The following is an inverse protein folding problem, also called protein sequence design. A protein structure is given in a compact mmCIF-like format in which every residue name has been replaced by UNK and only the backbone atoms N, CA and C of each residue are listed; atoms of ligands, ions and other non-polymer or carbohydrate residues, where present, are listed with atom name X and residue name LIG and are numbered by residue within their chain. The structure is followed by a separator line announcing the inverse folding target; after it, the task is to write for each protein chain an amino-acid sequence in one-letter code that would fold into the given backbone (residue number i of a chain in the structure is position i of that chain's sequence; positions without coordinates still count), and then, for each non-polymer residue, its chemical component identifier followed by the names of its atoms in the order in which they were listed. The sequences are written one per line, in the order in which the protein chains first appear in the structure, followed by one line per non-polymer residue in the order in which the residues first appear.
data_IF_474263931143
#
_entry.id   IF_474263931143
#
_cell.length_a   1.000
_cell.length_b   1.000
_cell.length_c   1.000
_cell.angle_alpha   90.00
_cell.angle_beta   90.00
_cell.angle_gamma   90.00
#
_symmetry.space_group_name_H-M   'P 1'
#
loop_
_entity.id
_entity.type
_entity.pdbx_description
1 polymer ?
#
# COMPACT_ATOMS: atom_id res chain seq x y z
N UNK A 1 72.15 21.57 86.43
CA UNK A 1 72.25 22.42 87.84
C UNK A 1 73.36 23.46 87.03
N UNK A 2 72.78 24.81 86.72
CA UNK A 2 73.83 25.96 86.31
C UNK A 2 74.82 26.63 87.54
N UNK A 3 75.61 26.20 87.90
CA UNK A 3 76.56 27.23 88.02
C UNK A 3 77.43 27.43 88.12
N UNK A 4 77.99 28.31 86.85
CA UNK A 4 80.06 28.94 86.02
C UNK A 4 79.42 30.34 85.81
N UNK A 5 78.39 31.10 85.83
CA UNK A 5 78.63 32.51 85.15
C UNK A 5 79.60 33.63 85.81
N UNK A 6 79.97 32.91 86.77
CA UNK A 6 80.65 34.34 87.86
C UNK A 6 82.26 34.72 88.31
N UNK A 7 82.70 33.50 87.23
CA UNK A 7 84.37 33.83 87.42
C UNK A 7 85.08 33.98 86.24
N UNK A 8 84.55 34.97 85.58
CA UNK A 8 84.70 36.15 84.56
C UNK A 8 84.82 37.15 85.05
N UNK A 9 85.02 37.68 86.34
CA UNK A 9 84.82 39.15 86.95
C UNK A 9 86.13 39.44 88.05
N UNK A 10 87.14 38.95 87.10
CA UNK A 10 88.12 39.27 88.29
C UNK A 10 89.58 39.94 87.54
N UNK A 11 89.75 41.04 87.28
CA UNK A 11 90.99 41.72 86.16
C UNK A 11 92.18 42.34 86.30
N UNK A 12 92.82 41.78 87.63
CA UNK A 12 94.11 42.03 87.65
C UNK A 12 95.51 41.12 87.27
N UNK A 13 95.25 39.86 86.55
CA UNK A 13 96.52 38.82 86.35
C UNK A 13 96.76 39.00 84.97
N UNK A 14 96.15 39.43 84.06
CA UNK A 14 96.42 39.45 82.46
C UNK A 14 97.21 40.59 82.30
N UNK A 15 98.22 41.32 82.58
CA UNK A 15 98.93 42.23 82.25
C UNK A 15 100.65 42.19 82.66
N UNK A 16 100.56 41.60 83.49
CA UNK A 16 102.26 41.48 83.78
C UNK A 16 103.43 40.98 83.05
N UNK A 17 102.94 39.68 82.45
CA UNK A 17 103.63 39.33 81.80
C UNK A 17 103.86 39.12 80.71
N UNK A 18 102.98 40.21 79.22
CA UNK A 18 103.10 40.27 78.45
C UNK A 18 104.78 40.89 77.45
N UNK A 19 105.31 41.95 78.98
CA UNK A 19 106.40 42.86 78.35
C UNK A 19 107.54 42.26 78.04
N UNK A 20 108.26 41.09 78.99
CA UNK A 20 109.39 40.68 78.85
C UNK A 20 109.40 39.84 77.64
N UNK A 21 108.30 39.16 76.97
CA UNK A 21 108.66 38.32 75.82
C UNK A 21 108.68 39.50 74.45
N UNK A 22 108.29 40.49 74.51
CA UNK A 22 109.10 41.62 73.32
C UNK A 22 110.18 42.25 73.51
N UNK A 23 111.22 42.15 74.10
CA UNK A 23 112.77 42.72 74.00
C UNK A 23 113.67 41.86 73.21
N UNK A 24 113.24 40.25 74.00
CA UNK A 24 114.59 39.59 73.30
C UNK A 24 114.31 39.09 71.60
N UNK A 25 112.93 39.28 71.38
CA UNK A 25 112.33 39.47 69.90
C UNK A 25 113.25 39.96 69.14
N UNK A 26 113.43 41.76 69.59
CA UNK A 26 114.06 42.63 68.58
C UNK A 26 115.22 42.41 68.34
N UNK A 27 116.16 41.90 68.87
CA UNK A 27 117.59 41.66 68.73
C UNK A 27 118.34 40.19 67.46
N UNK A 28 117.27 39.85 67.60
CA UNK A 28 117.43 38.41 66.57
C UNK A 28 116.80 38.78 65.12
N UNK A 29 116.68 39.98 65.02
CA UNK A 29 115.56 40.24 64.09
C UNK A 29 116.95 41.48 62.80
N UNK A 30 117.60 41.77 63.68
CA UNK A 30 118.58 42.74 62.84
C UNK A 30 120.12 42.20 62.28
N UNK A 31 120.44 40.61 63.02
CA UNK A 31 122.12 40.25 62.37
C UNK A 31 121.97 39.38 60.79
N UNK A 32 120.78 39.23 60.80
CA UNK A 32 120.48 37.65 59.41
C UNK A 32 120.21 38.81 58.49
N UNK A 33 120.16 40.33 58.44
CA UNK A 33 119.80 40.54 57.13
C UNK A 33 120.49 40.77 55.94
N UNK A 34 121.87 40.53 56.44
CA UNK A 34 123.38 40.73 55.02
C UNK A 34 123.05 39.97 55.21
N UNK A 35 122.97 38.45 54.63
CA UNK A 35 123.26 37.53 53.78
C UNK A 35 121.94 37.01 52.71
N UNK A 36 121.23 38.16 52.75
CA UNK A 36 119.65 38.02 52.05
C UNK A 36 120.38 38.93 50.82
N UNK A 37 121.41 40.05 50.80
CA UNK A 37 121.08 40.55 49.36
C UNK A 37 121.53 39.66 47.96
N UNK A 38 122.62 38.79 48.16
CA UNK A 38 123.19 37.85 46.67
C UNK A 38 121.54 37.25 46.18
N UNK A 39 121.14 36.60 46.76
CA UNK A 39 119.72 35.25 46.67
C UNK A 39 118.79 36.15 46.46
N UNK A 40 118.44 38.02 46.22
CA UNK A 40 117.55 38.49 45.82
C UNK A 40 117.51 38.58 44.67
N UNK A 41 118.54 38.61 43.80
CA UNK A 41 118.45 39.42 42.69
C UNK A 41 117.95 38.23 41.74
N UNK A 42 118.21 36.75 41.84
CA UNK A 42 117.52 35.96 40.87
C UNK A 42 116.03 35.69 41.24
N UNK A 43 115.53 35.70 42.02
CA UNK A 43 114.12 35.59 42.50
C UNK A 43 113.47 36.73 41.72
N UNK A 44 114.17 38.18 42.40
CA UNK A 44 112.90 39.36 41.82
C UNK A 44 112.93 39.55 40.21
N UNK A 45 113.69 38.98 39.39
CA UNK A 45 113.56 38.64 37.82
C UNK A 45 112.47 37.56 37.59
N UNK A 46 112.41 36.92 38.31
CA UNK A 46 111.46 35.76 37.81
C UNK A 46 110.42 35.96 38.25
N UNK A 47 109.81 36.67 39.25
CA UNK A 47 108.45 37.52 39.91
C UNK A 47 108.36 38.35 39.08
N UNK A 48 109.31 39.54 38.23
CA UNK A 48 108.72 40.40 37.61
C UNK A 48 108.00 39.80 36.11
N UNK A 49 108.83 38.25 35.25
CA UNK A 49 108.72 37.84 34.32
C UNK A 49 106.83 37.14 34.53
N UNK A 50 106.23 36.60 35.68
CA UNK A 50 105.07 36.76 36.06
C UNK A 50 104.24 36.98 36.36
N UNK A 51 104.32 38.58 37.14
CA UNK A 51 103.42 39.82 37.44
C UNK A 51 103.46 40.35 35.80
N UNK A 52 104.40 40.50 34.91
CA UNK A 52 103.86 41.25 33.44
C UNK A 52 102.98 40.43 32.74
N UNK A 53 103.12 38.94 32.91
CA UNK A 53 102.27 37.79 31.84
C UNK A 53 101.13 38.14 32.64
N UNK A 54 100.63 38.34 33.89
CA UNK A 54 99.46 38.64 34.71
C UNK A 54 98.90 39.72 34.25
N UNK A 55 99.47 41.18 34.19
CA UNK A 55 98.90 42.19 33.67
C UNK A 55 98.52 42.05 32.40
N UNK A 56 99.23 41.74 31.68
CA UNK A 56 98.63 41.72 29.95
C UNK A 56 97.54 40.71 29.57
N UNK A 57 97.46 39.55 30.67
CA UNK A 57 96.40 38.94 30.65
C UNK A 57 94.68 39.55 31.28
N UNK A 58 95.23 40.44 31.89
CA UNK A 58 93.74 41.04 32.94
C UNK A 58 94.15 42.06 31.87
N UNK A 59 94.89 42.91 30.98
CA UNK A 59 94.02 43.92 30.00
C UNK A 59 93.88 43.50 29.04
N UNK A 60 93.71 42.16 28.39
CA UNK A 60 93.05 41.37 27.71
C UNK A 60 91.41 41.42 28.12
N UNK A 61 91.81 40.61 29.35
CA UNK A 61 90.05 40.50 29.39
C UNK A 61 89.41 41.80 30.28
N UNK A 62 89.78 43.15 30.32
CA UNK A 62 89.14 44.20 30.24
C UNK A 62 88.61 44.71 29.04
N UNK A 63 89.69 44.55 27.89
CA UNK A 63 89.40 45.11 26.56
C UNK A 63 88.10 43.98 26.11
N UNK A 64 87.97 42.65 26.27
CA UNK A 64 87.34 41.96 26.10
C UNK A 64 85.84 42.16 26.70
N UNK A 65 85.51 42.70 27.63
CA UNK A 65 84.61 42.76 28.91
C UNK A 65 84.28 44.40 28.02
N UNK A 66 84.67 45.42 27.71
CA UNK A 66 84.52 46.72 26.96
C UNK A 66 83.97 46.42 25.81
N UNK A 67 84.60 45.46 25.01
CA UNK A 67 83.82 45.44 23.94
C UNK A 67 83.00 44.28 23.62
N UNK A 68 82.31 43.18 24.70
CA UNK A 68 80.95 42.97 25.22
C UNK A 68 79.85 43.56 25.62
N UNK A 69 80.23 44.81 26.47
CA UNK A 69 79.43 45.72 26.83
C UNK A 69 79.01 46.87 25.65
N UNK A 70 79.57 47.25 24.91
CA UNK A 70 79.49 48.19 23.51
C UNK A 70 78.44 47.72 22.93
N UNK A 71 78.86 45.70 22.39
CA UNK A 71 78.19 45.04 21.76
C UNK A 71 76.75 44.88 21.90
N UNK A 72 76.54 44.67 23.42
CA UNK A 72 75.10 44.53 23.84
C UNK A 72 74.46 45.94 23.79
N UNK A 73 74.98 46.86 24.41
CA UNK A 73 74.45 48.18 23.60
C UNK A 73 74.25 48.33 22.54
N UNK A 74 74.90 47.89 21.82
CA UNK A 74 74.63 47.95 20.15
C UNK A 74 73.12 47.19 19.36
N UNK A 75 73.42 45.79 20.45
CA UNK A 75 72.25 44.79 19.81
C UNK A 75 70.85 45.63 20.76
N UNK A 76 71.16 46.43 21.93
CA UNK A 76 69.46 46.84 22.49
C UNK A 76 69.40 47.58 21.73
N UNK A 77 70.25 48.93 21.19
CA UNK A 77 69.39 49.74 20.64
C UNK A 77 69.13 49.81 19.00
N UNK A 78 69.18 48.58 18.35
CA UNK A 78 68.69 47.80 16.99
C UNK A 78 67.52 47.27 17.69
N UNK A 79 67.08 46.25 18.82
CA UNK A 79 66.11 45.79 18.95
C UNK A 79 64.66 47.14 19.35
N UNK A 80 65.18 47.72 20.42
CA UNK A 80 64.14 49.18 20.35
C UNK A 80 64.09 49.55 18.84
N UNK A 81 64.87 50.16 17.86
CA UNK A 81 63.97 50.57 16.75
C UNK A 81 63.46 50.16 15.78
N UNK A 82 63.82 48.33 15.29
CA UNK A 82 63.07 47.35 15.50
C UNK A 82 61.43 46.95 15.55
N UNK A 83 61.77 47.31 17.27
CA UNK A 83 59.87 47.21 17.92
C UNK A 83 59.71 48.53 17.46
N UNK A 84 60.04 49.45 17.15
CA UNK A 84 59.28 50.90 16.41
C UNK A 84 58.51 50.92 15.47
N UNK A 85 59.90 49.59 14.40
CA UNK A 85 58.65 49.95 13.14
C UNK A 85 58.07 48.90 12.89
N UNK A 86 58.18 47.57 13.90
CA UNK A 86 57.30 46.88 13.93
C UNK A 86 55.88 47.50 14.26
N UNK A 87 55.72 47.94 15.19
CA UNK A 87 54.76 48.54 15.71
C UNK A 87 54.05 49.66 15.15
N UNK A 88 54.99 50.63 14.19
CA UNK A 88 53.99 51.28 12.92
C UNK A 88 53.62 50.23 11.66
N UNK A 89 54.04 48.89 11.39
CA UNK A 89 53.67 48.57 10.40
C UNK A 89 52.41 47.30 11.18
N UNK A 90 52.23 47.34 11.94
CA UNK A 90 51.28 46.74 12.70
C UNK A 90 49.99 47.64 12.27
N UNK A 91 50.32 48.77 12.76
CA UNK A 91 49.37 49.80 13.32
C UNK A 91 48.55 49.92 11.67
N UNK A 92 49.32 50.23 10.89
CA UNK A 92 49.06 50.16 9.56
C UNK A 92 48.36 49.55 8.82
N UNK A 93 48.72 47.98 9.36
CA UNK A 93 48.33 46.81 8.18
C UNK A 93 47.02 46.30 8.82
N UNK A 94 46.55 46.71 10.58
CA UNK A 94 45.57 46.93 11.02
C UNK A 94 44.55 47.79 10.67
N UNK A 95 44.73 49.26 10.32
CA UNK A 95 44.07 49.85 9.56
C UNK A 95 43.36 49.47 8.38
N UNK A 96 44.16 49.28 7.47
CA UNK A 96 44.02 49.15 6.27
C UNK A 96 43.14 47.70 6.31
N UNK A 97 43.17 46.39 7.12
CA UNK A 97 42.67 45.07 6.90
C UNK A 97 41.12 45.95 7.71
N UNK A 98 40.90 46.74 9.05
CA UNK A 98 39.86 47.31 9.37
C UNK A 98 39.10 48.30 8.12
N UNK A 99 39.59 48.79 7.46
CA UNK A 99 38.92 49.48 6.11
C UNK A 99 38.60 48.65 4.74
N UNK A 100 39.61 47.58 4.71
CA UNK A 100 39.16 46.33 3.52
C UNK A 100 37.80 45.40 4.12
N UNK A 101 37.53 45.25 5.65
CA UNK A 101 36.75 44.36 6.35
C UNK A 101 35.58 45.22 6.00
N UNK A 102 35.49 46.69 6.67
CA UNK A 102 34.70 47.65 6.09
C UNK A 102 34.11 47.86 5.05
N UNK A 103 34.47 47.95 3.94
CA UNK A 103 34.31 47.79 2.43
C UNK A 103 33.91 46.72 2.25
N UNK A 104 34.39 45.86 2.54
CA UNK A 104 34.02 44.11 1.92
C UNK A 104 32.24 43.69 3.18
N UNK A 105 32.08 43.81 3.80
CA UNK A 105 30.71 44.00 4.67
C UNK A 105 29.45 44.79 4.03
N UNK A 106 30.03 46.19 3.85
CA UNK A 106 29.07 47.19 3.12
C UNK A 106 28.41 46.60 2.18
N UNK A 107 29.88 46.19 1.17
CA UNK A 107 29.31 45.76 -0.21
C UNK A 107 28.38 44.49 -0.19
N UNK A 108 28.88 43.53 0.32
CA UNK A 108 28.27 42.20 0.39
C UNK A 108 26.34 42.95 1.07
N UNK A 109 26.71 43.59 2.33
CA UNK A 109 25.36 44.25 2.92
C UNK A 109 24.44 44.70 1.85
N UNK A 110 25.27 45.62 0.82
CA UNK A 110 24.37 46.39 0.04
C UNK A 110 23.81 45.10 -1.09
N UNK A 111 24.54 44.21 -1.50
CA UNK A 111 24.23 42.97 -2.82
C UNK A 111 23.30 42.18 -2.04
N UNK A 112 23.13 41.64 -0.45
CA UNK A 112 21.96 41.23 -0.10
C UNK A 112 20.75 41.70 0.26
N UNK A 113 20.90 43.31 0.43
CA UNK A 113 19.57 44.04 0.08
C UNK A 113 19.08 44.38 -0.78
N UNK A 114 20.09 44.17 -1.78
CA UNK A 114 19.76 44.34 -3.40
C UNK A 114 19.07 42.33 -3.73
N UNK A 115 19.87 41.95 -3.67
CA UNK A 115 19.34 40.78 -3.91
C UNK A 115 17.86 39.86 -2.93
N UNK A 116 17.71 40.41 -1.54
CA UNK A 116 17.04 40.11 -1.13
C UNK A 116 15.21 40.77 -1.86
N UNK A 117 15.84 42.33 -2.18
CA UNK A 117 14.85 43.30 -2.84
C UNK A 117 13.73 42.57 -3.92
N UNK A 118 14.92 42.00 -4.64
CA UNK A 118 14.84 41.27 -6.34
C UNK A 118 13.69 39.65 -6.27
N UNK A 119 14.68 38.94 -4.94
CA UNK A 119 14.04 37.64 -4.53
C UNK A 119 12.37 38.24 -3.98
N UNK A 120 12.45 39.36 -2.99
CA UNK A 120 10.68 39.57 -2.59
C UNK A 120 10.02 40.01 -3.70
N UNK A 121 10.25 40.90 -4.94
CA UNK A 121 9.97 41.46 -6.27
C UNK A 121 9.22 40.25 -7.27
N UNK A 122 10.33 39.21 -7.48
CA UNK A 122 10.24 37.98 -8.14
C UNK A 122 9.26 37.12 -7.22
N UNK A 123 8.87 36.85 -5.77
CA UNK A 123 8.04 36.11 -5.08
C UNK A 123 6.76 36.71 -5.40
N UNK A 124 6.77 37.83 -5.28
CA UNK A 124 5.26 38.67 -5.30
C UNK A 124 4.64 38.98 -6.56
N UNK A 125 5.44 38.63 -7.93
CA UNK A 125 4.59 38.49 -9.27
C UNK A 125 4.76 37.25 -9.00
N UNK A 126 5.04 36.46 -8.61
CA UNK A 126 4.82 34.61 -8.78
C UNK A 126 3.54 34.48 -8.02
N UNK A 127 3.63 34.74 -6.65
CA UNK A 127 2.28 34.98 -5.61
C UNK A 127 1.16 35.60 -6.54
N UNK A 128 1.14 36.75 -7.47
CA UNK A 128 0.16 37.43 -8.16
C UNK A 128 -0.31 36.82 -9.27
N UNK A 129 0.54 35.65 -9.96
CA UNK A 129 0.03 35.17 -10.95
C UNK A 129 -0.53 33.73 -10.42
N UNK A 130 0.62 33.16 -9.49
CA UNK A 130 -0.17 32.13 -8.62
C UNK A 130 -2.02 31.92 -8.14
N UNK A 131 -1.98 33.66 -7.80
CA UNK A 131 -3.17 33.71 -7.00
C UNK A 131 -4.30 34.25 -8.22
N UNK A 132 -4.12 34.48 -9.46
CA UNK A 132 -4.98 34.65 -10.33
C UNK A 132 -5.22 33.70 -11.31
N UNK A 133 -3.90 32.63 -11.45
CA UNK A 133 -4.34 31.22 -11.83
C UNK A 133 -5.54 30.60 -11.01
N UNK A 134 -5.15 30.01 -9.53
CA UNK A 134 -5.85 29.67 -8.62
C UNK A 134 -7.50 30.70 -9.01
N UNK A 135 -7.66 31.85 -8.74
CA UNK A 135 -8.68 32.30 -9.15
C UNK A 135 -8.99 31.98 -10.21
N UNK A 136 -8.58 31.80 -11.42
CA UNK A 136 -9.46 31.52 -12.91
C UNK A 136 -9.55 29.49 -12.68
N UNK A 137 -8.89 29.14 -12.39
CA UNK A 137 -9.44 27.90 -12.07
C UNK A 137 -10.51 27.64 -10.98
N UNK A 138 -10.28 28.51 -10.24
CA UNK A 138 -11.75 28.34 -9.18
C UNK A 138 -12.91 28.63 -10.15
N UNK A 139 -12.65 29.84 -10.91
CA UNK A 139 -13.81 30.24 -11.10
C UNK A 139 -14.75 29.09 -12.76
N UNK A 140 -13.66 28.80 -13.24
CA UNK A 140 -14.05 27.74 -13.99
C UNK A 140 -14.82 26.43 -13.48
N UNK A 141 -13.83 25.53 -12.59
CA UNK A 141 -14.74 24.67 -11.38
C UNK A 141 -15.69 25.05 -11.38
N UNK A 142 -15.96 26.32 -10.43
CA UNK A 142 -17.21 26.96 -9.95
C UNK A 142 -18.20 26.64 -10.94
N UNK A 143 -18.39 27.48 -12.37
CA UNK A 143 -19.07 27.74 -13.30
C UNK A 143 -19.59 25.98 -13.69
N UNK A 144 -18.44 24.79 -14.14
CA UNK A 144 -18.34 23.53 -14.05
C UNK A 144 -19.53 23.15 -13.29
N UNK A 145 -19.36 23.53 -11.75
CA UNK A 145 -20.11 22.61 -10.94
C UNK A 145 -21.73 23.16 -11.18
N UNK A 146 -21.60 24.24 -11.13
CA UNK A 146 -22.89 25.21 -11.53
C UNK A 146 -23.82 24.35 -12.25
N UNK A 147 -22.92 24.43 -13.66
CA UNK A 147 -23.53 23.97 -15.23
C UNK A 147 -23.70 22.53 -14.91
N UNK A 148 -23.44 21.77 -13.95
CA UNK A 148 -23.92 20.07 -13.71
C UNK A 148 -24.27 19.81 -12.47
N UNK A 149 -24.60 20.89 -11.41
CA UNK A 149 -25.45 20.89 -11.03
C UNK A 149 -27.00 21.18 -11.60
N UNK A 150 -26.86 22.46 -12.37
CA UNK A 150 -28.33 22.73 -13.28
C UNK A 150 -28.80 21.91 -14.31
N UNK A 151 -27.76 21.09 -15.05
CA UNK A 151 -27.81 20.09 -15.87
C UNK A 151 -28.75 18.53 -14.99
N UNK A 152 -27.86 18.27 -13.57
CA UNK A 152 -28.57 17.24 -13.28
C UNK A 152 -29.91 17.67 -12.09
N UNK A 153 -30.15 18.44 -11.46
CA UNK A 153 -31.19 19.39 -10.96
C UNK A 153 -32.42 19.17 -11.51
N UNK A 154 -32.11 19.91 -12.91
CA UNK A 154 -33.43 20.21 -14.12
C UNK A 154 -33.57 18.33 -14.59
N UNK A 155 -32.51 17.50 -14.87
CA UNK A 155 -32.51 16.26 -15.20
C UNK A 155 -33.50 15.63 -14.38
N UNK A 156 -32.80 15.37 -13.41
CA UNK A 156 -33.60 15.01 -11.92
C UNK A 156 -34.93 15.76 -11.55
N UNK A 157 -35.60 16.56 -12.20
CA UNK A 157 -36.83 16.88 -11.76
C UNK A 157 -37.15 16.61 -12.95
N UNK A 158 -37.07 16.36 -14.27
CA UNK A 158 -37.60 16.08 -15.30
C UNK A 158 -37.97 14.65 -14.93
N UNK A 159 -37.03 13.75 -14.41
CA UNK A 159 -37.00 12.48 -14.49
C UNK A 159 -38.41 11.74 -13.29
N UNK A 160 -37.75 12.98 -12.09
CA UNK A 160 -39.06 12.74 -10.76
C UNK A 160 -40.54 13.56 -11.45
N UNK A 161 -40.72 13.84 -11.99
CA UNK A 161 -41.88 14.56 -12.46
C UNK A 161 -42.37 13.49 -14.05
N UNK A 162 -41.61 12.97 -14.36
CA UNK A 162 -41.77 11.74 -15.18
C UNK A 162 -42.44 10.46 -14.83
N UNK A 163 -41.60 10.22 -13.59
CA UNK A 163 -41.58 8.81 -12.46
C UNK A 163 -42.98 9.43 -11.72
N UNK A 164 -43.30 10.15 -11.46
CA UNK A 164 -44.44 10.67 -10.81
C UNK A 164 -45.35 10.69 -11.83
N UNK A 165 -45.52 10.84 -12.73
CA UNK A 165 -46.63 10.89 -13.73
C UNK A 165 -46.83 9.64 -14.18
N UNK A 166 -45.55 8.34 -14.40
CA UNK A 166 -45.71 7.07 -14.65
C UNK A 166 -46.51 6.40 -13.51
N UNK A 167 -46.05 6.96 -12.29
CA UNK A 167 -46.73 6.28 -10.76
C UNK A 167 -48.45 7.04 -10.73
N UNK A 168 -48.71 7.97 -11.07
CA UNK A 168 -50.02 8.67 -10.90
C UNK A 168 -51.17 7.95 -12.13
N UNK A 169 -49.69 7.24 -13.68
CA UNK A 169 -50.57 6.80 -14.36
C UNK A 169 -51.12 5.07 -14.13
N UNK A 170 -49.66 4.31 -12.90
CA UNK A 170 -50.11 3.37 -12.46
C UNK A 170 -50.89 3.24 -11.16
N UNK A 171 -51.04 4.23 -10.59
CA UNK A 171 -52.06 4.23 -9.71
C UNK A 171 -53.66 4.56 -10.18
N UNK A 172 -53.50 5.35 -11.03
CA UNK A 172 -54.78 5.36 -11.94
C UNK A 172 -55.53 3.75 -12.40
N UNK A 173 -53.85 3.26 -13.14
CA UNK A 173 -54.57 1.69 -12.88
C UNK A 173 -54.56 0.74 -12.05
N UNK A 174 -54.32 1.02 -11.03
CA UNK A 174 -54.57 0.35 -9.53
C UNK A 174 -55.83 0.26 -9.01
N UNK A 175 -56.21 2.02 -9.50
CA UNK A 175 -57.50 1.98 -9.24
C UNK A 175 -58.55 1.84 -9.94
N UNK A 176 -58.45 1.34 -11.52
CA UNK A 176 -58.96 0.80 -12.32
C UNK A 176 -58.59 -0.87 -11.82
N UNK A 177 -57.46 -1.48 -11.31
CA UNK A 177 -57.71 -2.49 -11.47
C UNK A 177 -57.98 -2.90 -10.25
N UNK A 178 -58.81 -1.94 -8.62
CA UNK A 178 -59.15 -2.16 -7.70
C UNK A 178 -60.71 -1.90 -7.63
N UNK A 179 -61.39 -1.10 -8.95
CA UNK A 179 -62.80 -1.41 -9.68
C UNK A 179 -62.99 -2.57 -10.58
N UNK A 180 -61.81 -2.92 -10.88
CA UNK A 180 -61.70 -4.64 -11.73
C UNK A 180 -61.66 -5.23 -10.40
N UNK A 181 -61.21 -5.52 -9.66
CA UNK A 181 -61.40 -6.29 -8.39
C UNK A 181 -62.66 -6.42 -7.81
N UNK A 182 -63.47 -5.10 -7.82
CA UNK A 182 -65.13 -4.86 -7.45
C UNK A 182 -65.73 -5.67 -8.39
N UNK A 183 -65.29 -5.48 -9.64
CA UNK A 183 -66.49 -6.11 -10.95
C UNK A 183 -65.88 -7.71 -10.90
N UNK A 184 -64.67 -8.15 -10.35
CA UNK A 184 -64.47 -9.51 -10.19
C UNK A 184 -65.26 -10.39 -9.47
N UNK A 185 -66.28 -9.93 -8.16
CA UNK A 185 -67.73 -10.75 -8.10
C UNK A 185 -68.73 -10.48 -9.20
N UNK A 186 -68.75 -9.64 -10.03
CA UNK A 186 -69.27 -9.73 -11.30
C UNK A 186 -69.32 -10.60 -12.78
N UNK A 187 -68.17 -11.22 -12.69
CA UNK A 187 -67.29 -11.41 -13.79
C UNK A 187 -67.45 -12.77 -13.74
N UNK A 188 -68.46 -13.75 -13.15
CA UNK A 188 -68.98 -14.59 -13.05
C UNK A 188 -70.08 -14.67 -14.37
N UNK A 189 -70.66 -13.58 -14.79
CA UNK A 189 -71.52 -12.92 -15.86
C UNK A 189 -70.60 -13.14 -17.51
N UNK A 190 -69.77 -12.85 -17.77
CA UNK A 190 -68.75 -12.77 -18.67
C UNK A 190 -67.99 -13.89 -19.26
N UNK A 191 -68.38 -14.86 -18.56
CA UNK A 191 -67.67 -16.17 -18.84
C UNK A 191 -69.00 -17.15 -19.48
N UNK A 192 -70.33 -16.73 -18.88
CA UNK A 192 -71.51 -17.42 -19.50
C UNK A 192 -71.14 -17.61 -21.24
N UNK A 193 -71.32 -16.36 -22.08
CA UNK A 193 -70.93 -15.84 -23.21
C UNK A 193 -70.01 -16.86 -24.32
N UNK A 194 -68.78 -16.95 -23.75
CA UNK A 194 -67.58 -17.28 -23.80
C UNK A 194 -67.81 -19.23 -23.88
N UNK A 195 -68.30 -19.63 -22.88
CA UNK A 195 -68.60 -21.04 -22.06
C UNK A 195 -69.43 -21.78 -22.31
N UNK A 196 -70.55 -21.63 -23.28
CA UNK A 196 -71.36 -22.53 -24.10
C UNK A 196 -71.20 -23.77 -23.95
N UNK A 197 -69.80 -24.04 -24.85
CA UNK A 197 -69.25 -25.38 -25.33
C UNK A 197 -68.23 -25.84 -24.83
N UNK A 198 -68.49 -27.46 -24.27
CA UNK A 198 -67.66 -27.87 -23.35
C UNK A 198 -65.79 -27.76 -24.54
N UNK A 199 -65.80 -27.95 -25.64
CA UNK A 199 -64.56 -27.75 -25.88
C UNK A 199 -63.84 -26.31 -26.32
N UNK A 200 -64.87 -25.34 -26.25
CA UNK A 200 -64.34 -23.60 -26.27
C UNK A 200 -63.75 -23.47 -24.75
N UNK A 201 -64.40 -24.49 -24.08
CA UNK A 201 -64.11 -24.41 -22.16
C UNK A 201 -62.59 -24.99 -22.25
N UNK A 202 -62.60 -26.16 -22.68
CA UNK A 202 -60.87 -26.84 -22.49
C UNK A 202 -60.08 -25.25 -23.29
N UNK A 203 -60.60 -25.37 -24.23
CA UNK A 203 -59.62 -24.35 -25.35
C UNK A 203 -59.25 -22.79 -24.24
N UNK A 204 -60.02 -22.24 -23.37
CA UNK A 204 -59.86 -21.35 -22.91
C UNK A 204 -58.84 -21.63 -21.95
N UNK A 205 -58.98 -22.73 -20.83
CA UNK A 205 -58.02 -22.93 -20.14
C UNK A 205 -56.58 -23.31 -20.53
N UNK A 206 -56.58 -23.96 -21.69
CA UNK A 206 -55.59 -24.25 -22.30
C UNK A 206 -54.59 -23.11 -22.56
N UNK A 207 -55.16 -22.04 -23.07
CA UNK A 207 -54.71 -20.90 -23.65
C UNK A 207 -54.73 -19.94 -23.20
N UNK A 208 -55.41 -19.62 -21.60
CA UNK A 208 -54.67 -19.15 -20.59
C UNK A 208 -53.81 -19.40 -19.84
N UNK A 209 -53.64 -20.86 -19.63
CA UNK A 209 -52.19 -21.48 -18.97
C UNK A 209 -50.93 -21.50 -19.86
N UNK A 210 -51.16 -21.14 -21.37
CA UNK A 210 -50.40 -21.33 -21.89
C UNK A 210 -49.68 -19.51 -22.22
N UNK A 211 -50.40 -18.42 -21.76
CA UNK A 211 -50.31 -17.28 -21.64
C UNK A 211 -49.49 -17.16 -20.58
N UNK A 212 -49.87 -18.09 -19.60
CA UNK A 212 -49.39 -17.53 -18.21
C UNK A 212 -47.86 -18.21 -18.35
N UNK A 213 -48.05 -19.31 -18.69
CA UNK A 213 -46.49 -19.82 -19.00
C UNK A 213 -45.50 -20.07 -19.64
N UNK A 214 -46.27 -18.57 -20.71
CA UNK A 214 -44.86 -17.70 -21.59
C UNK A 214 -44.63 -16.51 -21.35
N UNK A 215 -45.73 -15.94 -20.51
CA UNK A 215 -44.65 -15.02 -19.46
C UNK A 215 -44.15 -15.23 -18.31
N UNK A 216 -44.44 -16.11 -17.49
CA UNK A 216 -43.27 -16.66 -16.37
C UNK A 216 -42.45 -17.69 -16.57
N UNK A 217 -42.29 -18.21 -18.01
CA UNK A 217 -41.09 -18.95 -18.05
C UNK A 217 -40.65 -19.25 -19.37
N UNK A 218 -38.89 -18.73 -19.58
CA UNK A 218 -38.05 -18.82 -20.72
C UNK A 218 -38.84 -20.08 -22.00
N UNK A 219 -38.63 -20.03 -22.93
CA UNK A 219 -39.47 -20.99 -24.22
C UNK A 219 -38.97 -22.32 -24.17
N UNK A 220 -37.48 -22.50 -23.74
CA UNK A 220 -37.24 -23.79 -23.27
C UNK A 220 -36.88 -24.68 -22.24
N UNK A 221 -37.57 -24.24 -21.55
CA UNK A 221 -37.87 -24.38 -19.87
C UNK A 221 -39.33 -25.09 -19.68
N UNK A 222 -40.50 -25.50 -21.06
CA UNK A 222 -41.54 -26.22 -20.71
C UNK A 222 -41.86 -26.30 -22.16
N UNK A 223 -42.30 -27.53 -22.05
CA UNK A 223 -43.51 -27.87 -23.20
C UNK A 223 -44.70 -27.87 -23.05
N UNK A 224 -45.33 -27.77 -24.25
CA UNK A 224 -47.26 -27.81 -24.27
C UNK A 224 -47.51 -28.76 -24.60
N UNK A 225 -48.66 -29.29 -24.16
CA UNK A 225 -49.33 -30.47 -25.06
C UNK A 225 -47.95 -32.06 -25.14
N UNK A 226 -47.13 -31.71 -23.88
CA UNK A 226 -46.45 -32.99 -23.72
C UNK A 226 -47.03 -34.31 -23.61
N UNK A 227 -46.69 -35.59 -24.47
CA UNK A 227 -46.94 -36.56 -23.72
C UNK A 227 -45.74 -38.08 -23.22
N UNK A 228 -46.17 -37.95 -21.98
CA UNK A 228 -45.25 -38.79 -21.50
C UNK A 228 -45.16 -40.26 -21.47
N UNK A 229 -44.32 -40.79 -21.04
CA UNK A 229 -43.62 -42.29 -21.25
C UNK A 229 -44.85 -43.56 -21.57
N UNK A 230 -46.28 -43.05 -20.49
CA UNK A 230 -47.27 -43.88 -20.40
C UNK A 230 -48.53 -43.65 -21.36
N UNK A 231 -48.12 -42.73 -22.17
CA UNK A 231 -48.69 -42.10 -23.80
C UNK A 231 -49.99 -41.10 -23.44
N UNK A 232 -50.14 -40.79 -21.93
CA UNK A 232 -50.95 -39.53 -21.81
C UNK A 232 -50.11 -38.25 -22.14
N UNK A 233 -50.99 -37.53 -22.69
CA UNK A 233 -50.72 -35.91 -22.98
C UNK A 233 -51.17 -35.44 -21.98
N UNK A 234 -50.17 -34.58 -21.38
CA UNK A 234 -50.86 -33.22 -20.36
C UNK A 234 -50.35 -31.66 -21.15
N UNK A 235 -51.40 -30.93 -20.58
CA UNK A 235 -51.19 -29.61 -21.40
C UNK A 235 -50.02 -28.59 -20.88
N UNK A 236 -49.33 -28.79 -20.25
CA UNK A 236 -48.06 -28.34 -19.82
C UNK A 236 -47.18 -29.36 -19.08
N UNK A 237 -45.69 -29.57 -19.60
CA UNK A 237 -44.43 -30.29 -18.73
C UNK A 237 -43.65 -29.01 -18.60
N UNK A 238 -42.83 -28.37 -17.28
CA UNK A 238 -42.14 -27.91 -16.81
C UNK A 238 -40.85 -28.69 -16.97
N UNK A 239 -39.79 -28.01 -17.17
CA UNK A 239 -38.45 -28.59 -17.06
C UNK A 239 -38.03 -28.33 -16.38
N UNK A 240 -37.70 -29.06 -14.85
CA UNK A 240 -36.77 -28.39 -14.06
C UNK A 240 -35.34 -29.37 -13.57
N UNK A 241 -34.54 -28.93 -13.09
CA UNK A 241 -33.43 -29.88 -12.33
C UNK A 241 -33.60 -30.83 -11.24
N UNK A 242 -33.14 -31.77 -10.83
CA UNK A 242 -33.74 -32.91 -9.60
C UNK A 242 -32.83 -32.76 -8.78
N UNK A 243 -33.34 -32.61 -7.65
CA UNK A 243 -34.77 -32.38 -7.34
C UNK A 243 -35.53 -31.17 -7.33
N UNK A 244 -36.62 -30.83 -8.15
CA UNK A 244 -37.76 -31.95 -7.68
C UNK A 244 -37.88 -32.82 -8.81
N UNK A 245 -37.47 -32.20 -9.71
CA UNK A 245 -37.55 -32.98 -11.61
C UNK A 245 -38.87 -32.04 -11.88
N UNK A 246 -39.07 -32.27 -13.59
CA UNK A 246 -39.49 -31.95 -14.47
C UNK A 246 -41.33 -31.89 -13.68
N UNK A 247 -42.04 -30.95 -13.86
CA UNK A 247 -43.29 -30.93 -12.91
C UNK A 247 -44.43 -30.56 -14.35
N UNK A 248 -45.28 -31.29 -14.18
CA UNK A 248 -46.43 -31.14 -15.37
C UNK A 248 -47.67 -30.38 -14.63
N UNK A 249 -48.11 -29.37 -15.34
CA UNK A 249 -49.55 -28.80 -15.27
C UNK A 249 -50.56 -29.36 -15.89
N UNK A 250 -52.13 -29.64 -15.57
CA UNK A 250 -53.04 -29.70 -16.56
C UNK A 250 -54.22 -28.87 -15.35
N UNK A 251 -55.16 -28.05 -16.67
CA UNK A 251 -56.01 -27.48 -16.77
C UNK A 251 -57.22 -28.21 -16.54
N UNK A 252 -58.10 -28.12 -15.28
CA UNK A 252 -59.00 -28.71 -15.63
C UNK A 252 -60.37 -27.74 -14.43
N UNK A 253 -61.46 -27.72 -15.58
CA UNK A 253 -62.56 -26.68 -15.08
C UNK A 253 -63.93 -27.29 -14.66
N UNK A 254 -64.23 -27.72 -13.92
CA UNK A 254 -65.38 -28.12 -13.06
C UNK A 254 -66.32 -27.17 -12.78
N UNK A 255 -66.83 -26.16 -14.43
CA UNK A 255 -67.71 -25.50 -14.26
C UNK A 255 -69.17 -25.99 -14.18
N UNK A 256 -69.65 -26.91 -14.85
CA UNK A 256 -70.84 -27.56 -15.30
C UNK A 256 -71.17 -27.70 -13.55
N UNK A 257 -70.46 -28.83 -12.76
CA UNK A 257 -70.99 -28.63 -11.23
C UNK A 257 -71.05 -27.59 -10.32
N UNK A 258 -70.29 -26.27 -10.83
CA UNK A 258 -70.09 -25.27 -10.37
C UNK A 258 -71.09 -24.20 -10.70
N UNK A 259 -71.76 -23.91 -11.67
CA UNK A 259 -72.96 -23.37 -12.07
C UNK A 259 -74.09 -24.00 -11.56
N UNK A 260 -73.78 -25.39 -11.72
CA UNK A 260 -75.35 -26.03 -11.41
C UNK A 260 -75.52 -25.82 -9.69
N UNK A 261 -74.75 -25.54 -9.17
CA UNK A 261 -74.11 -25.05 -7.39
C UNK A 261 -74.65 -23.83 -7.14
N UNK A 262 -74.45 -22.86 -8.36
CA UNK A 262 -74.82 -21.51 -8.34
C UNK A 262 -76.36 -21.32 -9.03
N UNK A 263 -76.95 -21.95 -9.52
CA UNK A 263 -78.15 -21.87 -10.41
C UNK A 263 -79.54 -22.49 -9.27
N UNK A 264 -78.86 -23.41 -8.24
CA UNK A 264 -79.73 -23.95 -7.30
C UNK A 264 -80.69 -22.91 -6.73
N UNK A 265 -82.16 -23.25 -6.79
CA UNK A 265 -83.01 -22.37 -6.03
C UNK A 265 -83.56 -23.18 -4.79
N UNK A 266 -83.56 -24.27 -4.65
CA UNK A 266 -84.02 -24.85 -3.34
C UNK A 266 -82.50 -25.42 -2.91
N UNK A 267 -82.98 -25.91 -1.34
CA UNK A 267 -81.93 -26.41 -0.28
C UNK A 267 -81.43 -27.87 -1.12
N UNK A 268 -82.51 -28.25 -1.73
CA UNK A 268 -81.87 -29.80 -1.38
C UNK A 268 -81.57 -29.64 -3.64
N UNK A 269 -81.29 -28.88 -4.09
CA UNK A 269 -80.60 -28.44 -5.26
C UNK A 269 -79.43 -28.21 -5.09
N UNK A 270 -79.02 -27.45 -3.78
CA UNK A 270 -77.88 -26.71 -3.44
C UNK A 270 -77.05 -27.76 -3.43
N UNK A 271 -77.29 -28.63 -2.08
CA UNK A 271 -76.87 -29.76 -1.77
C UNK A 271 -76.62 -31.11 -2.68
N UNK A 272 -76.96 -31.19 -3.95
CA UNK A 272 -77.10 -31.70 -4.85
C UNK A 272 -75.80 -31.53 -6.10
N UNK A 273 -76.05 -30.36 -6.04
CA UNK A 273 -75.19 -29.34 -6.83
C UNK A 273 -73.75 -29.53 -6.10
N UNK A 274 -73.82 -29.29 -5.03
CA UNK A 274 -72.02 -29.53 -4.16
C UNK A 274 -71.70 -30.69 -4.32
N UNK A 275 -72.20 -31.59 -4.33
CA UNK A 275 -71.96 -33.23 -4.21
C UNK A 275 -71.62 -33.42 -5.27
N UNK A 276 -72.07 -33.05 -6.78
CA UNK A 276 -71.24 -33.07 -8.14
C UNK A 276 -70.70 -32.97 -8.12
N UNK A 277 -69.79 -31.31 -7.38
CA UNK A 277 -69.11 -30.41 -7.46
C UNK A 277 -67.26 -31.10 -6.58
N UNK A 278 -67.78 -31.62 -5.36
CA UNK A 278 -67.19 -32.19 -4.77
C UNK A 278 -66.65 -33.58 -5.67
N UNK A 279 -67.68 -34.38 -5.96
CA UNK A 279 -67.23 -35.61 -7.27
C UNK A 279 -66.19 -35.23 -8.25
N UNK A 280 -66.79 -33.72 -9.01
CA UNK A 280 -65.66 -33.68 -9.90
C UNK A 280 -64.51 -33.29 -9.99
N UNK A 281 -64.73 -32.21 -8.65
CA UNK A 281 -62.79 -31.85 -8.38
C UNK A 281 -61.84 -33.02 -7.86
N UNK A 282 -62.69 -34.27 -6.85
CA UNK A 282 -61.92 -35.05 -6.78
C UNK A 282 -61.97 -36.16 -7.69
N UNK A 283 -62.40 -36.66 -8.34
CA UNK A 283 -62.40 -37.13 -9.82
C UNK A 283 -60.76 -36.31 -10.83
N UNK A 284 -60.79 -35.45 -11.20
CA UNK A 284 -59.66 -34.77 -11.35
C UNK A 284 -58.50 -34.40 -10.74
N UNK A 285 -57.86 -34.66 -9.27
CA UNK A 285 -57.46 -34.58 -8.53
C UNK A 285 -57.05 -36.41 -8.91
N UNK A 286 -57.86 -37.13 -8.24
CA UNK A 286 -57.46 -38.82 -8.57
C UNK A 286 -57.12 -38.63 -9.88
N UNK A 287 -57.55 -38.20 -11.25
CA UNK A 287 -57.07 -38.33 -12.91
C UNK A 287 -55.99 -37.75 -13.04
N UNK A 288 -55.43 -36.84 -12.14
CA UNK A 288 -53.93 -36.11 -12.38
C UNK A 288 -53.27 -36.69 -12.02
N UNK A 289 -53.54 -37.45 -10.56
CA UNK A 289 -52.16 -37.97 -9.38
C UNK A 289 -51.92 -39.55 -10.19
N UNK A 290 -52.79 -40.37 -10.37
CA UNK A 290 -52.22 -41.35 -11.25
C UNK A 290 -51.65 -41.53 -13.01
N UNK A 291 -52.27 -40.48 -13.56
CA UNK A 291 -51.72 -39.89 -14.95
C UNK A 291 -50.50 -39.05 -15.19
N UNK A 292 -50.01 -38.24 -14.51
CA UNK A 292 -48.77 -37.39 -14.78
C UNK A 292 -47.43 -37.69 -13.18
N UNK A 293 -47.87 -38.29 -12.25
CA UNK A 293 -47.08 -38.22 -11.27
C UNK A 293 -46.66 -40.34 -11.07
N UNK A 294 -45.67 -39.59 -12.14
CA UNK A 294 -44.40 -41.13 -12.47
C UNK A 294 -43.39 -40.80 -11.60
N UNK A 295 -43.07 -41.79 -10.93
CA UNK A 295 -41.55 -42.21 -10.14
C UNK A 295 -40.30 -41.96 -11.42
N UNK A 296 -39.52 -41.53 -11.26
CA UNK A 296 -37.98 -41.36 -12.17
C UNK A 296 -38.39 -40.62 -13.02
N UNK A 297 -40.00 -40.11 -13.69
CA UNK A 297 -39.87 -39.37 -14.92
C UNK A 297 -40.32 -37.63 -14.63
N UNK A 298 -41.36 -37.61 -13.25
CA UNK A 298 -41.93 -36.43 -13.19
C UNK A 298 -41.59 -36.17 -11.85
N UNK A 299 -41.50 -35.13 -11.36
CA UNK A 299 -41.39 -34.67 -9.82
C UNK A 299 -42.75 -35.46 -9.09
N UNK A 300 -41.95 -35.73 -7.99
CA UNK A 300 -43.09 -36.07 -6.99
C UNK A 300 -44.85 -34.94 -6.66
N UNK A 301 -45.43 -34.85 -7.56
CA UNK A 301 -46.29 -34.14 -7.63
C UNK A 301 -46.56 -33.00 -8.94
N UNK A 302 -47.88 -33.07 -8.92
CA UNK A 302 -48.51 -31.99 -10.13
C UNK A 302 -49.24 -30.44 -9.93
N UNK A 303 -49.22 -30.29 -10.69
CA UNK A 303 -50.77 -28.72 -10.71
C UNK A 303 -51.61 -28.72 -11.12
N UNK A 304 -52.78 -28.81 -10.21
CA UNK A 304 -54.30 -28.61 -11.03
C UNK A 304 -54.45 -27.21 -11.35
N UNK A 305 -54.71 -26.50 -12.39
CA UNK A 305 -55.05 -25.34 -12.62
C UNK A 305 -56.26 -25.11 -13.17
N UNK A 306 -57.09 -24.78 -11.97
CA UNK A 306 -58.53 -24.13 -12.26
C UNK A 306 -58.41 -22.65 -12.93
N UNK A 307 -58.95 -22.28 -14.21
CA UNK A 307 -58.81 -21.10 -15.12
C UNK A 307 -59.80 -20.09 -14.53
N UNK A 308 -60.18 -20.09 -12.99
CA UNK A 308 -60.90 -19.10 -12.45
C UNK A 308 -60.55 -18.71 -11.06
N UNK A 309 -60.53 -17.52 -10.34
CA UNK A 309 -60.26 -16.76 -9.31
C UNK A 309 -61.73 -17.02 -8.49
N UNK A 310 -62.32 -17.10 -8.82
CA UNK A 310 -63.80 -17.39 -8.17
C UNK A 310 -63.95 -18.89 -7.49
N UNK A 311 -63.40 -19.41 -8.54
CA UNK A 311 -63.96 -21.38 -8.11
C UNK A 311 -63.02 -21.38 -6.90
N UNK A 312 -61.63 -20.89 -7.47
CA UNK A 312 -60.33 -21.33 -6.69
C UNK A 312 -61.09 -21.12 -4.91
N UNK A 313 -61.13 -19.42 -4.71
CA UNK A 313 -61.67 -18.92 -3.68
C UNK A 313 -62.27 -19.68 -3.00
N UNK A 314 -63.49 -20.00 -4.07
CA UNK A 314 -64.56 -20.46 -2.89
C UNK A 314 -64.41 -22.31 -2.40
N UNK A 315 -63.20 -23.05 -3.81
CA UNK A 315 -62.97 -24.25 -2.84
C UNK A 315 -62.17 -24.39 -1.97
N UNK A 316 -61.47 -23.58 -1.47
CA UNK A 316 -60.65 -22.87 -0.53
C UNK A 316 -61.45 -22.67 0.96
N UNK A 317 -62.21 -21.91 0.70
CA UNK A 317 -63.29 -21.34 1.87
C UNK A 317 -63.99 -22.41 2.21
N UNK A 318 -65.34 -22.73 1.22
CA UNK A 318 -66.11 -23.69 1.22
C UNK A 318 -65.79 -25.73 1.29
N UNK A 319 -64.87 -26.09 1.05
CA UNK A 319 -63.88 -27.40 0.70
C UNK A 319 -62.84 -28.01 0.71
N UNK A 320 -62.09 -27.18 2.31
CA UNK A 320 -60.77 -27.71 3.03
C UNK A 320 -60.97 -29.28 2.57
N UNK A 321 -61.26 -29.77 2.60
CA UNK A 321 -61.61 -31.83 2.03
C UNK A 321 -61.05 -31.62 1.01
N UNK A 322 -61.43 -31.36 -0.30
CA UNK A 322 -60.77 -31.35 -1.15
C UNK A 322 -59.42 -31.33 -1.36
N UNK A 323 -59.12 -29.71 -0.69
CA UNK A 323 -58.07 -29.22 -1.09
C UNK A 323 -56.81 -30.02 0.04
N UNK A 324 -57.29 -30.51 1.12
CA UNK A 324 -56.76 -31.68 1.77
C UNK A 324 -56.50 -32.87 1.20
N UNK A 325 -57.44 -32.92 0.53
CA UNK A 325 -56.99 -34.68 -0.54
C UNK A 325 -55.93 -34.69 -2.18
N UNK A 326 -56.35 -33.45 -2.23
CA UNK A 326 -55.22 -32.54 -3.22
C UNK A 326 -53.55 -32.43 -2.70
N UNK A 327 -53.55 -32.16 -1.63
CA UNK A 327 -51.89 -32.72 -0.79
C UNK A 327 -51.74 -33.93 -0.66
N UNK A 328 -52.51 -34.52 -0.01
CA UNK A 328 -52.37 -35.94 0.28
C UNK A 328 -51.71 -37.08 -1.17
N UNK A 329 -52.81 -36.56 -2.26
CA UNK A 329 -52.36 -37.56 -3.27
C UNK A 329 -51.68 -36.66 -4.17
N UNK A 330 -50.64 -35.59 -3.68
CA UNK A 330 -49.20 -34.84 -4.42
C UNK A 330 -49.53 -33.98 -5.64
N UNK A 331 -51.08 -33.54 -5.81
CA UNK A 331 -51.79 -32.70 -6.31
C UNK A 331 -52.18 -31.37 -5.74
N UNK A 332 -51.51 -29.92 -6.27
CA UNK A 332 -51.47 -28.99 -5.73
C UNK A 332 -52.18 -28.13 -6.71
N UNK A 333 -53.55 -27.57 -6.49
CA UNK A 333 -54.53 -26.40 -6.50
C UNK A 333 -54.25 -25.26 -7.34
N UNK A 334 -53.78 -24.56 -7.74
CA UNK A 334 -53.88 -23.43 -8.24
C UNK A 334 -54.45 -22.72 -9.39
N UNK A 335 -55.00 -21.48 -9.05
CA UNK A 335 -55.28 -20.48 -10.07
C UNK A 335 -54.62 -19.52 -10.72
N UNK A 336 -54.86 -18.45 -11.27
CA UNK A 336 -54.17 -18.22 -12.26
C UNK A 336 -52.85 -17.01 -11.59
N UNK A 337 -52.97 -16.37 -10.77
CA UNK A 337 -52.28 -15.80 -9.78
C UNK A 337 -51.62 -16.69 -8.87
N UNK A 338 -52.13 -17.85 -8.28
CA UNK A 338 -50.79 -18.75 -7.49
C UNK A 338 -50.11 -19.39 -8.42
N UNK A 339 -50.33 -19.89 -9.78
CA UNK A 339 -50.20 -20.45 -10.78
C UNK A 339 -48.58 -19.79 -11.09
N UNK A 340 -49.15 -18.17 -11.41
CA UNK A 340 -47.93 -17.04 -11.85
C UNK A 340 -47.10 -17.27 -10.92
N UNK A 341 -47.66 -17.24 -9.38
CA UNK A 341 -46.53 -16.80 -8.50
C UNK A 341 -45.58 -18.17 -8.29
N UNK A 342 -46.11 -19.43 -8.27
CA UNK A 342 -45.65 -20.95 -8.55
C UNK A 342 -44.49 -21.05 -9.43
N UNK A 343 -45.27 -20.37 -10.84
CA UNK A 343 -43.95 -20.36 -11.92
C UNK A 343 -43.08 -19.62 -11.77
N UNK A 344 -42.94 -17.90 -10.88
CA UNK A 344 -42.14 -17.34 -11.55
C UNK A 344 -41.28 -18.00 -9.84
N UNK A 345 -41.51 -18.75 -8.90
CA UNK A 345 -40.36 -18.93 -8.04
C UNK A 345 -39.74 -20.46 -8.39
N UNK A 346 -40.42 -21.21 -9.68
CA UNK A 346 -39.80 -22.19 -10.21
C UNK A 346 -38.36 -21.56 -11.62
N UNK A 347 -38.73 -20.29 -12.05
CA UNK A 347 -37.92 -19.43 -12.55
C UNK A 347 -36.69 -19.33 -12.28
N UNK A 348 -36.74 -18.80 -10.80
CA UNK A 348 -35.85 -18.94 -9.60
C UNK A 348 -34.74 -19.73 -10.00
N UNK A 349 -35.40 -21.12 -9.78
CA UNK A 349 -34.63 -21.87 -9.36
C UNK A 349 -33.96 -22.65 -10.80
N UNK A 350 -34.86 -22.35 -11.62
CA UNK A 350 -33.64 -22.86 -13.39
C UNK A 350 -32.74 -21.75 -13.27
N UNK A 351 -32.87 -20.32 -12.69
CA UNK A 351 -31.83 -19.12 -13.05
C UNK A 351 -30.92 -20.09 -12.37
N UNK A 352 -31.48 -20.49 -10.84
CA UNK A 352 -29.64 -20.85 -9.63
C UNK A 352 -29.16 -22.46 -10.64
N UNK A 353 -29.97 -22.81 -11.05
CA UNK A 353 -29.20 -24.06 -11.65
C UNK A 353 -28.54 -23.88 -13.00
N UNK A 354 -29.24 -22.77 -13.92
CA UNK A 354 -28.15 -22.64 -15.07
C UNK A 354 -27.16 -22.00 -14.78
N UNK A 355 -26.98 -21.12 -13.22
CA UNK A 355 -25.81 -19.81 -13.30
C UNK A 355 -24.54 -21.41 -12.87
N UNK A 356 -25.39 -22.23 -11.80
CA UNK A 356 -23.81 -23.68 -11.35
C UNK A 356 -23.54 -23.91 -12.33
N UNK A 357 -24.57 -24.38 -13.62
CA UNK A 357 -23.29 -24.84 -14.69
C UNK A 357 -22.62 -24.12 -15.07
N UNK A 358 -22.74 -22.82 -15.47
CA UNK A 358 -21.90 -22.01 -16.08
C UNK A 358 -20.90 -21.48 -15.35
N UNK A 359 -20.98 -22.25 -13.86
CA UNK A 359 -20.54 -21.55 -12.68
C UNK A 359 -18.57 -22.80 -12.76
N UNK A 360 -19.43 -24.18 -13.23
CA UNK A 360 -18.66 -24.78 -13.71
C UNK A 360 -17.70 -25.15 -15.25
N UNK A 361 -18.54 -24.44 -15.89
CA UNK A 361 -17.38 -24.22 -17.28
C UNK A 361 -16.74 -23.09 -17.03
N UNK A 362 -17.05 -22.09 -16.09
CA UNK A 362 -15.89 -21.43 -15.76
C UNK A 362 -14.66 -21.86 -15.11
N UNK A 363 -14.87 -22.52 -13.80
CA UNK A 363 -14.10 -23.27 -13.18
C UNK A 363 -12.80 -23.50 -13.89
N UNK A 364 -13.76 -24.71 -15.02
CA UNK A 364 -12.87 -25.25 -16.31
C UNK A 364 -12.08 -24.75 -17.20
N UNK A 365 -12.47 -23.67 -17.69
CA UNK A 365 -11.49 -22.50 -18.49
C UNK A 365 -10.35 -21.72 -17.46
N UNK A 366 -10.77 -21.36 -16.15
CA UNK A 366 -9.61 -20.50 -15.17
C UNK A 366 -8.89 -21.95 -14.53
N UNK A 367 -9.08 -23.60 -14.60
CA UNK A 367 -7.59 -24.37 -14.76
C UNK A 367 -7.04 -24.48 -15.85
N UNK A 368 -7.46 -24.54 -17.25
CA UNK A 368 -6.35 -24.29 -18.02
C UNK A 368 -6.03 -23.18 -18.07
N UNK A 369 -6.35 -22.19 -18.32
CA UNK A 369 -6.05 -20.54 -17.68
C UNK A 369 -4.73 -20.88 -16.96
N UNK A 370 -4.92 -21.59 -15.80
CA UNK A 370 -3.47 -21.35 -14.79
C UNK A 370 -2.34 -22.51 -15.33
N UNK A 371 -2.37 -23.79 -15.90
CA UNK A 371 -1.91 -23.79 -16.79
C UNK A 371 -0.96 -23.22 -17.53
N UNK A 372 -1.18 -22.45 -18.88
CA UNK A 372 -1.28 -21.84 -19.71
C UNK A 372 -0.27 -20.98 -18.94
N UNK A 373 -0.54 -20.53 -17.72
CA UNK A 373 0.51 -19.45 -16.66
C UNK A 373 1.95 -20.27 -16.69
N UNK A 374 1.42 -21.48 -15.51
CA UNK A 374 3.00 -22.21 -15.22
C UNK A 374 3.34 -22.86 -16.50
N UNK A 375 3.21 -23.00 -17.44
CA UNK A 375 3.96 -23.15 -18.56
C UNK A 375 4.63 -22.24 -18.85
N UNK A 376 4.62 -21.11 -19.32
CA UNK A 376 4.94 -19.35 -19.13
C UNK A 376 5.99 -19.34 -18.39
N UNK A 377 5.43 -19.65 -16.71
CA UNK A 377 6.23 -19.06 -16.18
C UNK A 377 7.73 -20.16 -16.18
N UNK A 378 7.29 -21.42 -15.77
CA UNK A 378 8.59 -22.58 -16.46
C UNK A 378 9.67 -22.03 -17.83
N UNK A 379 8.97 -21.78 -18.87
CA UNK A 379 10.18 -21.02 -19.80
C UNK A 379 10.45 -19.97 -19.64
N UNK A 380 10.13 -18.93 -19.21
CA UNK A 380 10.21 -18.03 -18.60
C UNK A 380 12.16 -17.99 -17.95
N UNK A 381 11.60 -19.17 -16.32
CA UNK A 381 12.68 -19.51 -15.94
C UNK A 381 13.74 -19.72 -16.72
N UNK A 382 12.98 -20.83 -17.20
CA UNK A 382 14.45 -21.45 -18.50
C UNK A 382 15.18 -20.77 -19.18
N UNK A 383 14.66 -19.54 -20.41
CA UNK A 383 14.95 -18.33 -20.85
C UNK A 383 16.08 -17.57 -19.84
N UNK A 384 15.74 -17.58 -18.57
CA UNK A 384 16.36 -16.54 -17.47
C UNK A 384 17.91 -17.02 -17.17
N UNK A 385 17.59 -18.61 -17.10
CA UNK A 385 18.89 -19.66 -16.95
C UNK A 385 19.54 -19.31 -18.22
N UNK A 386 19.30 -19.56 -19.78
CA UNK A 386 19.97 -19.08 -20.44
C UNK A 386 20.61 -18.06 -20.94
N UNK A 387 19.72 -16.96 -20.50
CA UNK A 387 20.14 -15.45 -20.62
C UNK A 387 21.64 -14.96 -19.37
N UNK A 388 21.21 -15.68 -18.57
CA UNK A 388 22.26 -15.28 -17.55
C UNK A 388 23.80 -16.54 -17.95
N UNK A 389 23.74 -17.72 -18.55
CA UNK A 389 24.45 -18.41 -18.82
C UNK A 389 25.65 -17.69 -20.05
N UNK A 390 24.57 -17.30 -20.97
CA UNK A 390 25.40 -16.17 -21.87
C UNK A 390 26.21 -15.11 -21.92
N UNK A 391 25.38 -14.43 -20.58
CA UNK A 391 25.77 -13.16 -19.91
C UNK A 391 27.81 -13.70 -19.48
N UNK A 392 27.73 -14.79 -18.98
CA UNK A 392 28.30 -15.02 -18.45
C UNK A 392 29.91 -15.62 -19.52
N UNK A 393 29.08 -16.43 -20.71
CA UNK A 393 29.72 -16.18 -22.18
C UNK A 393 30.39 -15.07 -22.31
N UNK A 394 29.54 -14.19 -22.44
CA UNK A 394 30.07 -13.03 -23.58
C UNK A 394 31.11 -12.08 -22.16
N UNK A 395 31.01 -12.18 -21.01
CA UNK A 395 32.08 -11.35 -19.72
C UNK A 395 33.46 -12.29 -20.03
N UNK A 396 33.17 -13.78 -20.21
CA UNK A 396 34.56 -14.92 -20.66
C UNK A 396 35.36 -13.96 -21.89
N UNK A 397 34.75 -13.56 -22.74
CA UNK A 397 35.02 -13.88 -24.10
C UNK A 397 35.38 -12.24 -24.11
N UNK A 398 35.54 -11.42 -23.44
CA UNK A 398 35.71 -9.66 -23.34
C UNK A 398 36.85 -10.26 -22.24
N UNK A 399 37.21 -10.93 -21.25
CA UNK A 399 37.89 -10.99 -20.30
C UNK A 399 39.23 -11.41 -21.19
N UNK A 400 39.21 -12.84 -21.71
CA UNK A 400 39.78 -13.18 -23.17
C UNK A 400 40.89 -12.19 -24.06
N UNK A 401 39.83 -11.48 -24.86
CA UNK A 401 39.93 -10.31 -25.27
C UNK A 401 40.76 -9.12 -25.22
N UNK A 402 40.56 -9.17 -23.66
CA UNK A 402 40.97 -7.97 -23.04
C UNK A 402 42.92 -8.56 -22.80
N UNK A 403 43.15 -9.59 -22.59
CA UNK A 403 44.27 -10.36 -22.36
C UNK A 403 44.69 -10.53 -23.64
N UNK A 404 44.13 -10.93 -24.84
CA UNK A 404 44.79 -11.28 -25.96
C UNK A 404 45.51 -9.71 -26.33
N UNK A 405 44.84 -8.26 -26.47
CA UNK A 405 45.28 -7.79 -26.31
C UNK A 405 46.26 -6.99 -25.61
N UNK A 406 46.62 -7.49 -24.89
CA UNK A 406 47.29 -6.83 -23.49
C UNK A 406 49.27 -7.82 -24.07
N UNK A 407 48.45 -8.96 -24.47
CA UNK A 407 49.78 -9.84 -25.53
C UNK A 407 50.39 -9.47 -26.63
N UNK A 408 49.04 -8.93 -27.10
CA UNK A 408 50.05 -8.33 -28.66
C UNK A 408 50.58 -7.36 -28.49
N UNK A 409 49.95 -6.14 -27.75
CA UNK A 409 51.23 -5.08 -27.22
C UNK A 409 52.37 -5.35 -26.66
N UNK A 410 52.45 -6.15 -25.91
CA UNK A 410 53.35 -6.34 -25.51
C UNK A 410 54.54 -6.80 -26.41
N UNK A 411 54.11 -7.63 -27.09
CA UNK A 411 54.36 -8.52 -29.25
C UNK A 411 55.35 -7.30 -29.51
N UNK A 412 54.31 -6.33 -30.01
CA UNK A 412 54.27 -5.21 -31.02
C UNK A 412 55.75 -4.37 -30.06
N UNK A 413 56.06 -4.36 -28.88
CA UNK A 413 56.96 -3.58 -28.15
C UNK A 413 57.92 -4.64 -28.03
N UNK A 414 58.33 -5.12 -28.83
CA UNK A 414 59.45 -6.35 -28.52
C UNK A 414 60.11 -5.85 -27.26
N UNK A 415 59.45 -6.43 -26.15
CA UNK A 415 59.70 -6.45 -24.67
C UNK A 415 59.75 -7.99 -24.08
N UNK A 416 61.01 -8.93 -24.54
CA UNK A 416 60.90 -10.29 -24.29
C UNK A 416 61.18 -10.29 -23.17
N UNK A 417 61.56 -9.89 -21.93
CA UNK A 417 61.85 -10.61 -20.58
C UNK A 417 60.78 -11.32 -20.12
N UNK A 418 61.00 -12.26 -19.67
CA UNK A 418 60.11 -13.45 -18.83
C UNK A 418 58.71 -13.97 -19.42
N UNK A 419 59.34 -14.96 -20.33
CA UNK A 419 58.33 -16.04 -20.54
C UNK A 419 58.15 -16.86 -19.09
N UNK A 420 57.30 -16.38 -17.89
CA UNK A 420 56.91 -17.24 -17.04
C UNK A 420 55.24 -18.18 -17.27
N UNK A 421 55.88 -19.15 -17.27
CA UNK A 421 54.14 -19.76 -17.55
C UNK A 421 53.63 -19.31 -16.22
N UNK A 422 52.23 -18.50 -16.96
CA UNK A 422 51.26 -18.62 -15.98
C UNK A 422 50.33 -19.74 -15.92
N UNK A 423 49.56 -20.12 -14.66
CA UNK A 423 48.98 -20.98 -13.98
C UNK A 423 47.50 -20.94 -14.57
N UNK A 424 47.28 -21.78 -15.31
CA UNK A 424 46.12 -22.67 -16.06
C UNK A 424 44.82 -21.64 -15.40
N UNK A 425 43.87 -20.89 -15.34
CA UNK A 425 42.82 -20.92 -14.93
C UNK A 425 42.16 -22.41 -14.95
N UNK A 426 41.57 -22.19 -13.09
CA UNK A 426 40.67 -23.58 -12.70
C UNK A 426 39.32 -23.00 -13.53
N UNK A 427 38.99 -23.79 -14.07
CA UNK A 427 36.95 -23.55 -14.84
C UNK A 427 36.21 -23.54 -13.56
N UNK A 428 35.23 -23.40 -13.72
CA UNK A 428 34.05 -22.50 -12.85
C UNK A 428 34.07 -24.12 -12.21
N UNK A 429 33.95 -24.41 -11.40
CA UNK A 429 33.24 -25.24 -10.46
C UNK A 429 31.77 -25.56 -10.71
N UNK A 430 31.00 -26.33 -10.98
CA UNK A 430 30.24 -26.64 -11.46
C UNK A 430 29.38 -27.22 -10.23
N UNK A 431 29.04 -26.31 -9.29
CA UNK A 431 28.13 -26.62 -7.86
C UNK A 431 27.08 -27.35 -8.33
N UNK A 432 26.92 -28.93 -8.92
CA UNK A 432 25.87 -29.27 -8.06
C UNK A 432 25.09 -29.82 -7.33
N UNK A 433 24.12 -28.60 -7.17
CA UNK A 433 23.00 -28.45 -5.56
C UNK A 433 22.14 -29.31 -6.51
N UNK A 434 22.40 -30.52 -5.50
CA UNK A 434 21.67 -31.98 -5.27
C UNK A 434 20.31 -31.57 -4.97
N UNK A 435 19.27 -31.75 -5.70
CA UNK A 435 17.64 -31.80 -5.78
C UNK A 435 17.65 -32.95 -5.73
N UNK A 436 17.51 -33.73 -4.07
CA UNK A 436 17.23 -34.53 -3.62
C UNK A 436 15.71 -33.87 -3.25
N UNK A 437 14.78 -34.78 -3.38
CA UNK A 437 13.51 -35.34 -2.72
C UNK A 437 13.05 -34.25 -1.57
N UNK A 438 11.50 -33.68 -2.09
CA UNK A 438 10.73 -33.38 -0.99
C UNK A 438 9.05 -34.12 -1.74
N UNK A 439 9.12 -35.35 -1.58
CA UNK A 439 7.40 -36.19 -2.09
C UNK A 439 7.50 -36.75 -0.81
N UNK A 440 6.19 -35.65 -0.05
CA UNK A 440 4.98 -35.75 0.98
C UNK A 440 3.94 -34.73 0.35
#
# INVERSE_FOLDING_TARGET
MTDLNTLLQNPTVLTGLGLVALFVLALILRSGAQKRAERTEALIVQHMGQMAQRVEALSAGQAQLDGGLRAQAQTQGQIATLMEQRLGEVQVNLHENLAKVQRGTGENLAMMQQKMSDTMAAQQLQMQENLANMQLRTNHALTDLQEKLNTSLMGNAKQTATSLTQLQERLATIDKAQENITKLSGDVLSLQDILSNKQTRGAFGEIQLNDIVGKALPRDSYALQHTLSNGKRADCLIHLPNPPGPIVIDSKFPLEAYEAMLASQTEAELKAGIQLFKTSVRKHIKDIAERYVIEGETADGALMFLPSEAIYAELHSKFPDLVREGFEKRVWIVSPTTCMATLNTMRAILKDARMREQAGEIRKALRNLHRDVEIVGERAGKLETHLRQAGDDVAGILTAATRANKRAHKLDNFDFEELAPEPEPTGPEVQRDLLEADKS
#
